data_IF_043597256076
#
_entry.id   IF_043597256076
#
_cell.length_a   1.000
_cell.length_b   1.000
_cell.length_c   1.000
_cell.angle_alpha   90.00
_cell.angle_beta   90.00
_cell.angle_gamma   90.00
#
_symmetry.space_group_name_H-M   'P 1'
#
loop_
_entity.id
_entity.type
_entity.pdbx_description
1 polymer ?
#
# COMPACT_ATOMS: atom_id res chain seq x y z
N UNK A 1 11.21 -4.38 2.35
CA UNK A 1 10.16 -3.86 3.14
C UNK A 1 10.63 -4.31 4.74
N UNK A 2 10.62 -4.13 5.51
CA UNK A 2 10.97 -4.79 6.72
C UNK A 2 9.53 -5.05 7.59
N UNK A 3 9.39 -6.17 8.33
CA UNK A 3 9.04 -6.57 9.04
C UNK A 3 7.74 -5.53 10.07
N UNK A 4 7.71 -4.98 10.21
CA UNK A 4 6.95 -3.54 10.98
C UNK A 4 6.66 -2.58 9.92
N UNK A 5 6.88 -2.41 8.56
CA UNK A 5 6.48 -1.77 7.43
C UNK A 5 5.15 -2.77 7.06
N UNK A 6 5.78 -4.48 6.86
CA UNK A 6 4.57 -5.21 6.20
C UNK A 6 3.42 -5.46 7.09
N UNK A 7 3.66 -5.10 8.60
CA UNK A 7 2.34 -5.55 9.63
C UNK A 7 1.46 -4.38 9.39
N UNK A 8 2.32 -3.28 9.25
CA UNK A 8 1.86 -2.17 9.49
C UNK A 8 0.78 -2.15 7.79
N UNK A 9 1.85 -2.03 6.71
CA UNK A 9 1.07 -2.03 5.41
C UNK A 9 0.03 -3.17 5.25
N UNK A 10 0.02 -4.44 5.92
CA UNK A 10 -1.35 -5.27 6.21
C UNK A 10 -2.44 -4.58 6.98
N UNK A 11 -2.29 -3.98 8.04
CA UNK A 11 -3.06 -3.10 8.61
C UNK A 11 -4.00 -2.34 7.90
N UNK A 12 -2.70 -1.42 7.36
CA UNK A 12 -3.64 -0.35 7.15
C UNK A 12 -4.99 -0.71 5.29
N UNK A 13 -3.91 -2.01 4.74
CA UNK A 13 -5.05 -2.72 3.71
C UNK A 13 -6.23 -3.06 3.68
N UNK A 14 -6.04 -3.68 5.46
CA UNK A 14 -7.71 -4.34 5.82
C UNK A 14 -8.32 -3.21 6.14
N UNK A 15 -7.56 -2.47 6.82
CA UNK A 15 -8.87 -1.05 7.03
C UNK A 15 -9.32 -0.08 5.52
N UNK A 16 -8.33 0.08 4.48
CA UNK A 16 -9.07 0.36 3.67
C UNK A 16 -9.82 -0.56 2.69
N UNK A 17 -9.91 -1.54 2.70
CA UNK A 17 -10.55 -2.74 2.09
C UNK A 17 -12.06 -2.65 3.26
N UNK A 18 -11.88 -2.22 4.18
CA UNK A 18 -13.59 -2.24 4.81
C UNK A 18 -13.59 -0.88 4.98
N UNK A 19 -13.23 0.02 4.32
CA UNK A 19 -13.65 1.35 4.30
C UNK A 19 -13.55 2.00 4.99
N UNK A 20 -12.75 2.04 6.94
CA UNK A 20 -12.36 2.16 7.91
C UNK A 20 -11.38 2.75 7.77
N UNK A 21 -10.47 3.14 7.22
CA UNK A 21 -9.39 4.02 7.16
C UNK A 21 -9.68 5.38 6.73
N UNK A 22 -8.98 6.50 7.60
CA UNK A 22 -9.17 7.73 7.67
C UNK A 22 -8.49 7.99 6.06
N UNK A 23 -8.17 9.34 5.86
CA UNK A 23 -7.29 9.91 4.84
C UNK A 23 -5.91 9.80 5.48
N UNK A 24 -5.72 10.02 5.95
CA UNK A 24 -4.32 10.12 7.03
C UNK A 24 -3.57 8.59 7.18
N UNK A 25 -4.92 7.79 7.35
CA UNK A 25 -4.12 6.19 6.83
C UNK A 25 -3.95 5.62 5.35
N UNK A 26 -4.67 6.17 4.41
CA UNK A 26 -4.94 5.96 3.31
C UNK A 26 -3.48 6.54 2.43
N UNK A 27 -3.22 7.93 3.19
CA UNK A 27 -1.53 8.42 2.77
C UNK A 27 -0.45 7.71 3.47
N UNK A 28 -0.45 7.02 4.35
CA UNK A 28 0.65 6.32 5.09
C UNK A 28 0.22 5.00 4.12
N UNK A 29 -0.48 4.40 4.00
CA UNK A 29 -0.52 3.07 3.38
C UNK A 29 -0.02 3.33 1.61
N UNK A 30 -0.15 4.50 1.18
CA UNK A 30 0.22 4.44 -0.42
C UNK A 30 1.99 5.48 0.01
N UNK A 31 2.39 6.19 0.99
CA UNK A 31 3.93 5.89 1.37
C UNK A 31 4.29 5.06 1.60
N UNK A 32 4.23 4.05 2.33
CA UNK A 32 4.81 2.67 2.92
C UNK A 32 5.48 2.05 1.18
N UNK A 33 4.23 2.12 0.02
CA UNK A 33 4.25 1.12 -0.69
C UNK A 33 5.00 1.73 -1.85
N UNK A 34 5.04 3.63 -1.50
CA UNK A 34 6.10 4.07 -2.59
C UNK A 34 7.57 3.95 -1.86
N UNK A 35 8.24 4.15 -0.74
CA UNK A 35 9.00 3.95 -0.19
C UNK A 35 10.00 2.34 0.35
N UNK A 36 9.24 1.73 -0.27
CA UNK A 36 9.61 0.26 -0.45
C UNK A 36 9.70 -0.23 -2.05
N UNK A 37 9.78 0.91 -2.99
CA UNK A 37 9.48 0.58 -4.53
C UNK A 37 8.56 0.06 -5.19
N UNK A 38 7.64 -0.35 -4.74
CA UNK A 38 6.10 -1.15 -4.58
C UNK A 38 5.51 -0.46 -5.85
N UNK A 39 5.26 1.22 -5.77
CA UNK A 39 5.11 2.19 -6.65
C UNK A 39 6.08 3.30 -7.12
N UNK A 40 5.81 4.04 -8.28
CA UNK A 40 6.99 4.55 -8.78
C UNK A 40 6.27 6.33 -7.97
N UNK A 41 7.70 7.03 -8.21
CA UNK A 41 6.95 8.50 -7.68
C UNK A 41 6.12 9.08 -8.50
N UNK A 42 5.57 9.27 -9.41
CA UNK A 42 4.94 9.56 -10.13
C UNK A 42 3.15 9.17 -9.92
N UNK A 43 3.10 7.77 -9.59
CA UNK A 43 2.10 6.88 -9.20
C UNK A 43 1.77 7.98 -7.76
N UNK A 44 2.58 8.09 -6.89
CA UNK A 44 2.58 8.77 -5.99
C UNK A 44 2.04 10.48 -5.84
N UNK A 45 2.54 10.73 -6.78
CA UNK A 45 2.03 12.02 -6.70
C UNK A 45 0.68 12.41 -7.48
N UNK A 46 0.38 11.51 -8.55
CA UNK A 46 -0.92 11.25 -8.97
C UNK A 46 -1.80 11.02 -8.24
N UNK A 47 -1.39 10.32 -7.11
CA UNK A 47 -2.14 10.37 -5.56
C UNK A 47 -2.69 10.98 -5.26
N UNK A 48 -1.21 12.30 -4.73
CA UNK A 48 -1.94 13.34 -3.86
C UNK A 48 -2.63 14.05 -4.27
N UNK A 49 -2.62 14.43 -5.95
CA UNK A 49 -3.38 15.26 -7.14
C UNK A 49 -4.25 15.24 -6.93
N UNK A 50 -4.71 14.04 -7.13
CA UNK A 50 -6.21 12.97 -7.76
C UNK A 50 -7.19 13.79 -6.89
N UNK A 51 -8.31 14.71 -7.13
CA UNK A 51 -9.22 15.36 -6.56
C UNK A 51 -10.78 14.02 -6.37
N UNK A 52 -10.75 12.85 -6.99
CA UNK A 52 -10.78 11.55 -6.90
C UNK A 52 -9.88 10.29 -6.82
N UNK A 53 -9.94 10.83 -5.26
CA UNK A 53 -8.95 9.89 -4.44
C UNK A 53 -9.40 8.31 -4.64
N UNK A 54 -10.78 7.92 -4.95
CA UNK A 54 -11.05 6.53 -4.34
C UNK A 54 -10.74 5.89 -5.79
N UNK A 55 -10.53 6.16 -7.10
CA UNK A 55 -10.01 4.87 -8.04
C UNK A 55 -8.94 5.12 -8.05
N UNK A 56 -8.22 5.79 -7.67
CA UNK A 56 -6.36 5.82 -7.53
C UNK A 56 -5.79 5.05 -6.72
N UNK A 57 -6.98 5.43 -5.62
CA UNK A 57 -6.69 4.42 -4.55
C UNK A 57 -6.79 3.05 -4.22
N UNK A 58 -7.77 2.52 -5.34
CA UNK A 58 -8.79 0.79 -5.55
C UNK A 58 -7.21 0.72 -6.28
N UNK A 59 -6.65 1.09 -7.08
CA UNK A 59 -5.83 0.55 -7.79
C UNK A 59 -4.33 0.74 -7.06
N UNK A 60 -4.09 1.51 -6.26
CA UNK A 60 -2.91 1.19 -5.42
C UNK A 60 -3.32 0.16 -4.27
N UNK A 61 -4.55 0.40 -3.72
CA UNK A 61 -4.78 -0.98 -2.56
C UNK A 61 -4.23 -2.33 -3.64
N UNK A 62 -4.84 -2.75 -4.82
CA UNK A 62 -4.87 -3.78 -5.67
C UNK A 62 -3.63 -4.15 -5.81
N UNK A 63 -2.31 -3.20 -5.90
CA UNK A 63 -1.08 -3.26 -5.96
C UNK A 63 0.24 -3.42 -4.30
N UNK A 64 -0.60 -2.94 -3.44
CA UNK A 64 -0.42 -3.13 -2.10
C UNK A 64 -0.58 -4.23 -1.58
N UNK A 65 -1.60 -5.10 -1.89
CA UNK A 65 -2.13 -6.71 -1.74
C UNK A 65 -0.91 -7.79 -2.82
N UNK A 66 -0.80 -7.27 -4.19
CA UNK A 66 0.59 -8.11 -5.05
C UNK A 66 1.43 -8.08 -3.55
N UNK A 67 1.71 -7.37 -3.79
CA UNK A 67 3.47 -6.24 -3.07
C UNK A 67 2.99 -7.25 -1.05
N UNK A 68 1.95 -7.70 -0.66
CA UNK A 68 2.01 -8.11 0.79
C UNK A 68 2.16 -9.58 0.36
N UNK A 69 2.05 -10.16 -0.76
CA UNK A 69 1.69 -11.64 -0.85
C UNK A 69 3.00 -12.06 -1.88
N UNK A 70 3.39 -10.99 -2.67
CA UNK A 70 5.05 -10.90 -3.13
C UNK A 70 6.46 -10.87 -1.40
N UNK A 71 5.82 -10.17 -0.60
CA UNK A 71 6.64 -10.45 0.62
C UNK A 71 6.62 -12.00 1.39
N UNK A 72 5.29 -12.38 1.47
CA UNK A 72 4.99 -13.79 1.65
C UNK A 72 6.00 -15.00 1.24
N UNK A 73 5.52 -14.67 -0.07
CA UNK A 73 6.56 -15.41 -1.01
C UNK A 73 7.91 -15.40 -0.97
N UNK A 74 8.35 -14.47 -1.13
CA UNK A 74 10.26 -14.28 -0.65
C UNK A 74 10.14 -14.71 0.95
N UNK A 75 9.69 -14.55 1.50
CA UNK A 75 9.75 -15.11 3.51
C UNK A 75 10.38 -16.29 3.18
N UNK A 76 8.79 -16.92 2.51
CA UNK A 76 8.53 -18.60 2.41
C UNK A 76 9.50 -19.44 1.56
N UNK A 77 10.06 -18.87 0.44
CA UNK A 77 11.27 -19.52 0.02
C UNK A 77 12.37 -19.31 0.21
N UNK A 78 13.13 -18.78 1.64
CA UNK A 78 14.07 -18.65 2.01
C UNK A 78 14.12 -19.70 3.50
N UNK A 79 13.44 -20.42 3.51
CA UNK A 79 13.55 -21.78 4.33
C UNK A 79 14.46 -22.88 4.03
#
# INVERSE_FOLDING_TARGET
MDKTQYERLYYLNDKISQEKASDEEKDEYVRILRDNGTITNDQYDKYLQSKNGDDLLKIILLVGGIALLAYIISKGTND
#
